data_IF_642370894979
#
_entry.id   IF_642370894979
#
_cell.length_a   1.000
_cell.length_b   1.000
_cell.length_c   1.000
_cell.angle_alpha   90.00
_cell.angle_beta   90.00
_cell.angle_gamma   90.00
#
_symmetry.space_group_name_H-M   'P 1'
#
loop_
_entity.id
_entity.type
_entity.pdbx_description
1 polymer ?
#
# COMPACT_ATOMS: atom_id res chain seq x y z
N UNK A 1 -3.66 -46.93 -2.24
CA UNK A 1 -4.00 -45.70 -2.81
C UNK A 1 -4.41 -44.93 -2.99
N UNK A 2 -3.98 -43.15 -1.99
CA UNK A 2 -4.28 -42.54 -1.53
C UNK A 2 -4.61 -41.35 -2.46
N UNK A 3 -5.59 -40.77 -3.05
CA UNK A 3 -5.91 -39.82 -3.79
C UNK A 3 -6.35 -38.67 -2.72
N UNK A 4 -5.31 -38.21 -2.48
CA UNK A 4 -5.70 -36.50 -1.57
C UNK A 4 -5.74 -35.60 -2.57
N UNK A 5 -6.18 -34.63 -3.21
CA UNK A 5 -6.22 -33.65 -4.05
C UNK A 5 -5.69 -33.02 -3.22
N UNK A 6 -4.30 -32.53 -3.85
CA UNK A 6 -3.43 -31.59 -3.03
C UNK A 6 -4.16 -30.48 -3.34
N UNK A 7 -3.89 -29.41 -2.15
CA UNK A 7 -4.70 -28.19 -2.29
C UNK A 7 -3.79 -27.62 -2.94
N UNK A 8 -3.71 -27.28 -3.88
CA UNK A 8 -2.98 -26.46 -5.05
C UNK A 8 -3.54 -25.07 -4.75
N UNK A 9 -3.17 -24.18 -4.02
CA UNK A 9 -3.84 -22.56 -3.90
C UNK A 9 -3.44 -21.95 -5.28
N UNK A 10 -4.18 -21.17 -5.85
CA UNK A 10 -4.03 -20.30 -6.99
C UNK A 10 -2.73 -19.86 -6.95
N UNK A 11 -2.11 -20.09 -7.43
CA UNK A 11 -0.66 -19.17 -7.95
C UNK A 11 -0.42 -17.96 -8.72
N UNK A 12 -1.76 -17.60 -9.24
CA UNK A 12 -1.44 -15.97 -9.94
C UNK A 12 -1.47 -16.45 -11.60
N UNK A 13 -1.32 -17.72 -12.06
CA UNK A 13 -0.86 -17.91 -13.30
C UNK A 13 -2.24 -17.48 -14.51
N UNK A 14 -3.47 -17.55 -14.08
CA UNK A 14 -4.64 -17.16 -14.89
C UNK A 14 -4.39 -15.61 -15.51
N UNK A 15 -4.89 -15.77 -16.72
CA UNK A 15 -5.34 -15.20 -17.88
C UNK A 15 -6.15 -13.63 -17.09
N UNK A 16 -7.18 -14.15 -16.43
CA UNK A 16 -8.09 -13.72 -15.55
C UNK A 16 -7.74 -12.47 -14.42
N UNK A 17 -6.75 -13.08 -13.71
CA UNK A 17 -6.14 -12.84 -12.43
C UNK A 17 -5.00 -11.84 -12.83
N UNK A 18 -4.21 -11.99 -14.05
CA UNK A 18 -3.28 -11.00 -14.39
C UNK A 18 -4.07 -9.39 -15.05
N UNK A 19 -5.26 -9.79 -15.74
CA UNK A 19 -5.89 -9.15 -16.47
C UNK A 19 -6.57 -8.27 -15.02
N UNK A 20 -7.04 -8.87 -14.10
CA UNK A 20 -7.22 -8.07 -12.72
C UNK A 20 -6.04 -7.15 -11.92
N UNK A 21 -5.15 -8.11 -12.06
CA UNK A 21 -4.27 -7.16 -11.24
C UNK A 21 -3.33 -5.74 -12.26
N UNK A 22 -3.73 -6.26 -13.13
CA UNK A 22 -3.28 -4.81 -14.08
C UNK A 22 -4.23 -3.78 -14.23
N UNK A 23 -5.17 -3.85 -13.78
CA UNK A 23 -6.47 -2.89 -13.73
C UNK A 23 -6.21 -2.35 -12.02
N UNK A 24 -6.08 -3.20 -11.02
CA UNK A 24 -5.31 -2.59 -9.89
C UNK A 24 -4.63 -1.77 -9.92
N UNK A 25 -3.46 -2.36 -10.55
CA UNK A 25 -2.22 -1.19 -10.90
C UNK A 25 -2.54 -0.10 -11.27
N UNK A 26 -3.39 0.11 -12.55
CA UNK A 26 -3.96 1.11 -12.62
C UNK A 26 -4.51 2.35 -12.45
N UNK A 27 -5.92 1.45 -11.41
CA UNK A 27 -6.43 2.66 -10.40
C UNK A 27 -5.28 3.23 -9.16
N UNK A 28 -4.43 2.02 -8.67
CA UNK A 28 -3.24 2.78 -7.99
C UNK A 28 -2.66 3.76 -8.18
N UNK A 29 -1.77 3.59 -9.36
CA UNK A 29 -1.48 4.79 -10.70
C UNK A 29 -1.91 5.88 -10.98
N UNK A 30 -3.02 6.00 -11.02
CA UNK A 30 -4.09 7.45 -10.89
C UNK A 30 -4.11 7.84 -9.83
N UNK A 31 -4.59 6.94 -8.73
CA UNK A 31 -4.79 7.52 -7.60
C UNK A 31 -3.82 8.21 -6.72
N UNK A 32 -2.43 7.38 -6.60
CA UNK A 32 -1.24 8.15 -6.93
C UNK A 32 -1.21 10.18 -7.24
N UNK A 33 -0.90 9.52 -8.56
CA UNK A 33 -1.17 11.40 -8.97
C UNK A 33 -1.93 11.96 -8.54
N UNK A 34 -3.83 11.82 -8.16
CA UNK A 34 -4.53 11.86 -7.75
C UNK A 34 -4.08 12.93 -6.21
N UNK A 35 -3.64 11.57 -5.27
CA UNK A 35 -3.05 11.98 -3.85
C UNK A 35 -1.99 13.06 -4.16
N UNK A 36 -1.17 12.73 -4.22
CA UNK A 36 -0.14 13.14 -4.46
C UNK A 36 -0.19 14.66 -4.74
N UNK A 37 -0.81 15.30 -5.53
CA UNK A 37 -1.19 16.54 -5.89
C UNK A 37 -1.97 17.15 -5.07
N UNK A 38 -3.02 16.76 -4.77
CA UNK A 38 -4.07 17.14 -3.71
C UNK A 38 -2.92 17.15 -2.47
N UNK A 39 -1.99 16.45 -2.12
CA UNK A 39 -1.52 16.17 -0.94
C UNK A 39 -0.35 17.52 -0.31
N UNK A 40 0.08 17.66 -1.66
CA UNK A 40 1.13 19.26 -2.04
C UNK A 40 0.04 20.24 -1.70
N UNK A 41 -1.19 20.27 -2.60
CA UNK A 41 -1.95 21.86 -2.98
C UNK A 41 -2.33 21.98 -1.43
N UNK A 42 -2.82 21.31 -0.82
CA UNK A 42 -3.46 20.85 0.83
C UNK A 42 -2.90 20.71 1.68
N UNK A 43 -1.66 21.34 1.44
CA UNK A 43 -0.15 20.67 2.87
C UNK A 43 -0.90 19.39 3.59
N UNK A 44 -1.60 18.68 3.40
CA UNK A 44 -1.94 17.33 3.98
C UNK A 44 -0.77 16.58 3.66
N UNK A 45 -0.24 15.97 5.32
CA UNK A 45 0.84 14.99 5.09
C UNK A 45 0.47 13.59 5.22
N UNK A 46 -1.19 13.20 5.62
CA UNK A 46 -1.52 12.50 5.67
C UNK A 46 -1.82 11.62 3.94
N UNK A 47 -2.41 12.78 3.20
CA UNK A 47 -2.54 12.68 1.69
C UNK A 47 -1.29 12.22 1.30
N UNK A 48 -0.32 12.74 1.89
CA UNK A 48 1.34 11.93 0.94
C UNK A 48 1.44 11.08 1.29
N UNK A 49 1.39 10.49 2.25
CA UNK A 49 1.66 9.49 3.14
C UNK A 49 0.64 7.99 2.23
N UNK A 50 -0.47 8.56 2.40
CA UNK A 50 -1.61 7.80 1.13
C UNK A 50 -1.03 7.73 0.07
N UNK A 51 -1.14 8.47 -1.06
CA UNK A 51 -0.03 9.15 -1.83
C UNK A 51 0.94 7.75 -2.20
N UNK A 52 2.06 7.97 -1.84
CA UNK A 52 3.45 6.90 -1.57
C UNK A 52 3.02 5.63 -1.14
N UNK A 53 2.09 5.21 -0.60
CA UNK A 53 1.37 3.81 -0.33
C UNK A 53 0.93 3.49 -1.74
N UNK A 54 0.22 4.15 -2.64
CA UNK A 54 -0.39 4.10 -3.52
C UNK A 54 0.89 3.93 -4.88
N UNK A 55 1.77 4.08 -4.94
CA UNK A 55 3.13 4.28 -5.48
C UNK A 55 3.48 3.10 -4.64
N UNK A 56 3.89 2.38 -3.78
CA UNK A 56 4.39 1.84 -3.04
C UNK A 56 3.51 0.56 -3.74
N UNK A 57 2.28 0.07 -3.89
CA UNK A 57 1.35 -1.03 -4.41
C UNK A 57 1.08 -1.01 -5.68
N UNK A 58 1.54 0.16 -6.23
CA UNK A 58 1.69 0.23 -8.17
C UNK A 58 3.19 -0.56 -8.72
N UNK A 59 4.23 -0.29 -7.51
CA UNK A 59 5.53 -1.01 -7.88
C UNK A 59 5.20 -2.26 -7.46
N UNK A 60 5.12 -2.77 -6.04
CA UNK A 60 4.83 -4.32 -5.58
C UNK A 60 3.70 -4.62 -6.74
N UNK A 61 2.92 -4.60 -7.22
CA UNK A 61 1.47 -5.65 -8.32
C UNK A 61 2.45 -5.62 -9.16
N UNK A 62 3.20 -4.91 -9.89
CA UNK A 62 4.20 -4.82 -11.40
C UNK A 62 5.18 -5.67 -11.37
N UNK A 63 5.97 -5.62 -9.83
CA UNK A 63 6.91 -6.87 -9.70
C UNK A 63 6.04 -8.16 -9.52
N UNK A 64 5.21 -7.90 -8.96
CA UNK A 64 4.52 -9.40 -8.44
C UNK A 64 4.08 -10.11 -10.03
N UNK A 65 3.44 -9.07 -10.88
CA UNK A 65 3.59 -9.92 -12.40
C UNK A 65 4.40 -9.93 -12.76
N UNK A 66 5.94 -9.60 -12.72
CA UNK A 66 6.90 -9.87 -13.78
C UNK A 66 7.86 -10.99 -12.79
N UNK A 67 7.36 -11.51 -11.75
CA UNK A 67 7.83 -12.60 -11.29
C UNK A 67 7.05 -13.89 -11.12
N UNK A 68 6.16 -13.74 -11.64
CA UNK A 68 4.97 -14.79 -11.78
C UNK A 68 5.74 -16.44 -12.39
N UNK A 69 5.87 -17.46 -12.20
CA UNK A 69 6.68 -18.25 -12.44
C UNK A 69 8.03 -18.38 -12.05
N UNK A 70 9.06 -17.18 -11.99
CA UNK A 70 10.43 -17.27 -11.55
C UNK A 70 10.70 -18.22 -10.20
N UNK A 71 12.14 -18.54 -10.48
CA UNK A 71 12.58 -18.95 -9.64
C UNK A 71 12.58 -18.15 -7.83
N UNK A 72 12.37 -18.94 -6.72
CA UNK A 72 11.81 -18.74 -5.97
C UNK A 72 13.90 -17.24 -5.21
N UNK A 73 14.86 -17.99 -6.08
CA UNK A 73 15.91 -16.42 -5.22
C UNK A 73 15.47 -15.36 -6.48
N UNK A 74 14.76 -15.40 -7.34
CA UNK A 74 14.64 -13.95 -8.37
C UNK A 74 13.57 -13.48 -7.46
N UNK A 75 11.92 -14.12 -6.82
CA UNK A 75 11.11 -13.39 -6.05
C UNK A 75 11.62 -13.18 -5.09
N UNK A 76 12.54 -13.61 -4.06
CA UNK A 76 13.02 -13.35 -2.40
C UNK A 76 13.72 -12.07 -3.09
N UNK A 77 14.54 -11.49 -4.08
CA UNK A 77 15.11 -10.66 -4.45
C UNK A 77 14.34 -9.23 -4.75
N UNK A 78 13.53 -9.84 -5.61
CA UNK A 78 11.83 -9.09 -5.70
C UNK A 78 11.34 -8.33 -4.23
N UNK A 79 11.39 -8.94 -3.35
CA UNK A 79 10.88 -8.78 -2.18
C UNK A 79 11.69 -7.73 -1.34
N UNK A 80 12.92 -8.24 -1.52
CA UNK A 80 14.07 -6.99 -0.74
C UNK A 80 14.08 -6.16 -1.48
N UNK A 81 14.07 -5.46 -3.08
CA UNK A 81 13.34 -4.42 -3.26
C UNK A 81 12.26 -3.62 -2.67
N UNK A 82 11.35 -4.31 -3.11
CA UNK A 82 9.98 -4.22 -2.19
C UNK A 82 10.13 -3.66 -0.83
N UNK A 83 10.56 -4.15 0.16
CA UNK A 83 10.61 -3.91 1.24
C UNK A 83 11.42 -2.92 1.66
N UNK A 84 13.11 -2.78 0.95
CA UNK A 84 13.70 -1.73 0.76
C UNK A 84 13.15 -0.50 0.46
N UNK A 85 11.99 -0.19 -0.50
CA UNK A 85 11.89 0.84 -0.93
C UNK A 85 10.25 1.38 -0.51
N UNK A 86 9.48 0.42 0.49
CA UNK A 86 8.66 0.83 1.04
C UNK A 86 9.30 1.49 2.59
N UNK A 87 10.74 1.19 3.05
CA UNK A 87 11.07 1.57 4.22
C UNK A 87 11.86 3.14 3.71
N UNK A 88 12.43 3.16 2.39
CA UNK A 88 12.48 4.84 1.87
C UNK A 88 11.27 5.62 1.96
N UNK A 89 10.30 5.07 1.53
CA UNK A 89 9.05 5.69 1.62
C UNK A 89 8.65 6.28 3.32
N UNK A 90 8.87 5.26 3.88
CA UNK A 90 8.67 5.64 5.72
C UNK A 90 9.13 6.43 6.22
N UNK A 91 10.42 6.34 5.91
CA UNK A 91 11.78 7.58 6.21
C UNK A 91 10.97 9.29 5.79
N UNK A 92 10.56 8.86 4.25
CA UNK A 92 10.25 10.03 2.97
C UNK A 92 9.00 10.63 3.83
N UNK A 93 7.98 9.89 4.49
CA UNK A 93 6.84 10.61 4.91
C UNK A 93 7.00 11.39 6.54
N UNK A 94 8.20 10.27 7.29
CA UNK A 94 8.35 11.08 8.31
C UNK A 94 9.11 12.24 8.48
N UNK A 95 9.93 12.33 7.37
CA UNK A 95 11.02 13.56 7.24
C UNK A 95 10.09 14.54 6.81
N UNK A 96 8.98 14.78 6.07
CA UNK A 96 7.79 15.73 5.36
C UNK A 96 7.29 15.82 6.69
N UNK A 97 6.55 14.92 7.36
CA UNK A 97 5.44 15.12 8.82
C UNK A 97 6.21 15.83 9.62
N UNK A 98 7.99 15.91 9.87
CA UNK A 98 8.61 16.30 11.13
C UNK A 98 8.45 17.62 10.79
N UNK A 99 9.32 17.69 9.42
CA UNK A 99 9.17 19.96 8.71
C UNK A 99 7.97 20.00 9.04
N UNK A 100 6.56 19.46 8.62
CA UNK A 100 5.53 20.24 8.60
C UNK A 100 5.15 20.14 10.35
N UNK A 101 5.31 19.49 11.03
CA UNK A 101 4.88 19.93 12.57
C UNK A 101 5.30 21.00 13.05
N UNK A 102 6.68 21.70 12.45
CA UNK A 102 7.17 23.16 12.90
C UNK A 102 6.48 24.47 12.22
N UNK A 103 5.96 24.15 10.56
CA UNK A 103 4.89 24.99 10.36
C UNK A 103 3.39 25.45 11.06
N UNK A 104 3.05 24.56 11.79
CA UNK A 104 1.52 25.18 12.41
C UNK A 104 0.26 25.05 11.59
N UNK A 105 0.53 25.38 10.20
CA UNK A 105 -0.51 25.76 9.68
C UNK A 105 -1.27 24.57 9.23
N UNK A 106 -2.83 24.35 9.55
CA UNK A 106 -3.65 23.52 8.87
C UNK A 106 -3.83 23.28 7.74
N UNK A 107 -3.97 21.75 7.46
CA UNK A 107 -3.98 21.24 6.00
C UNK A 107 -5.93 21.84 5.55
N UNK A 108 -6.43 21.80 4.30
CA UNK A 108 -7.26 22.01 3.75
C UNK A 108 -8.06 20.82 4.13
N UNK A 109 -8.75 20.38 4.82
CA UNK A 109 -9.98 19.52 5.18
C UNK A 109 -10.92 19.39 4.43
N UNK A 110 -11.35 20.05 3.20
CA UNK A 110 -12.24 20.12 2.45
C UNK A 110 -11.72 18.83 1.39
N UNK A 111 -10.38 19.00 0.94
CA UNK A 111 -9.39 18.08 0.07
C UNK A 111 -8.91 16.86 0.91
N UNK A 112 -8.89 16.62 2.08
CA UNK A 112 -8.47 15.53 2.72
C UNK A 112 -9.94 14.66 3.22
N UNK A 113 -11.06 15.16 2.75
CA UNK A 113 -12.26 14.31 2.60
C UNK A 113 -12.47 13.89 1.60
N UNK A 114 -12.82 15.00 0.54
CA UNK A 114 -12.83 14.27 -0.97
C UNK A 114 -12.10 13.71 -1.26
N UNK A 115 -10.65 13.45 -1.17
CA UNK A 115 -9.54 12.74 -1.94
C UNK A 115 -9.76 11.32 -1.34
N UNK A 116 -9.62 11.98 0.27
CA UNK A 116 -9.85 10.19 1.21
C UNK A 116 -10.99 9.81 0.46
N UNK A 117 -12.13 10.14 0.56
CA UNK A 117 -13.24 9.29 -0.41
C UNK A 117 -12.95 8.93 -1.62
N UNK A 118 -12.60 9.72 -2.11
CA UNK A 118 -11.86 8.62 -4.01
C UNK A 118 -10.88 7.39 -3.23
N UNK A 119 -10.01 8.04 -2.66
CA UNK A 119 -9.18 6.58 -2.56
C UNK A 119 -9.55 5.40 -1.69
N UNK A 120 -10.68 5.58 -1.01
CA UNK A 120 -11.22 4.70 0.00
C UNK A 120 -12.48 3.84 -1.15
N UNK A 121 -13.12 4.38 -2.34
CA UNK A 121 -13.82 3.77 -3.54
C UNK A 121 -12.37 3.43 -4.56
N UNK A 122 -11.43 3.63 -4.64
CA UNK A 122 -10.61 3.28 -5.24
C UNK A 122 -10.27 1.89 -4.67
N UNK A 123 -9.78 1.62 -3.52
CA UNK A 123 -9.47 0.80 -3.04
C UNK A 123 -10.50 -0.35 -2.86
N UNK A 124 -11.61 0.32 -2.35
CA UNK A 124 -12.84 -0.29 -2.63
C UNK A 124 -13.36 -1.55 -3.73
N UNK A 125 -13.37 -1.17 -4.97
CA UNK A 125 -13.37 -1.47 -6.33
C UNK A 125 -12.00 -2.30 -6.34
N UNK A 126 -10.49 -1.83 -6.17
CA UNK A 126 -9.39 -3.46 -6.12
C UNK A 126 -9.70 -4.80 -5.25
N UNK A 127 -10.23 -3.68 -4.13
CA UNK A 127 -11.13 -5.25 -3.23
C UNK A 127 -11.58 -6.19 -3.98
N UNK A 128 -13.18 -5.94 -4.30
CA UNK A 128 -14.22 -6.73 -5.11
C UNK A 128 -13.02 -6.92 -5.89
N UNK A 129 -12.36 -6.59 -7.61
CA UNK A 129 -11.92 -7.17 -8.06
C UNK A 129 -11.14 -7.93 -8.03
N UNK A 130 -10.29 -8.24 -6.88
CA UNK A 130 -9.42 -8.83 -6.46
C UNK A 130 -10.45 -9.80 -5.20
N UNK A 131 -11.19 -10.15 -5.11
CA UNK A 131 -12.14 -11.01 -3.97
C UNK A 131 -12.05 -12.51 -4.40
N UNK A 132 -12.13 -12.64 -5.82
CA UNK A 132 -12.60 -14.30 -6.31
C UNK A 132 -11.26 -15.15 -5.68
N UNK A 133 -10.10 -13.80 -5.88
CA UNK A 133 -8.57 -14.77 -5.61
C UNK A 133 -8.32 -14.87 -4.32
N UNK A 134 -9.11 -13.77 -2.93
CA UNK A 134 -8.15 -13.82 -1.82
C UNK A 134 -8.02 -15.14 -1.39
N UNK A 135 -8.20 -16.28 -1.38
CA UNK A 135 -7.72 -17.71 -0.69
C UNK A 135 -6.55 -18.45 -2.05
N UNK A 136 -6.22 -17.21 -2.73
CA UNK A 136 -4.96 -18.13 -3.42
C UNK A 136 -3.99 -17.75 -2.21
N UNK A 137 -2.43 -18.05 -3.50
CA UNK A 137 -1.36 -18.41 -1.96
C UNK A 137 -0.61 -17.36 -2.14
N UNK A 138 0.29 -17.20 -0.80
CA UNK A 138 0.64 -15.88 -0.80
C UNK A 138 0.84 -14.40 -1.23
N UNK A 139 1.70 -14.91 -1.99
CA UNK A 139 1.49 -13.91 -3.11
C UNK A 139 0.24 -13.14 -3.33
N UNK A 140 -0.85 -13.98 -4.03
CA UNK A 140 -2.14 -13.39 -4.68
C UNK A 140 -3.10 -13.05 -3.34
N UNK A 141 -2.62 -13.89 -2.42
CA UNK A 141 -3.82 -13.14 -1.05
C UNK A 141 -3.31 -12.06 -0.63
N UNK A 142 -1.59 -11.69 -0.54
CA UNK A 142 -1.15 -10.36 -0.18
C UNK A 142 -1.66 -8.92 -0.93
N UNK A 143 -1.89 -9.29 -2.36
CA UNK A 143 -2.60 -7.99 -3.25
C UNK A 143 -3.76 -7.56 -2.60
N UNK A 144 -4.98 -8.56 -2.26
CA UNK A 144 -5.95 -8.12 -2.17
C UNK A 144 -6.49 -7.84 -0.35
N UNK A 145 -5.44 -8.56 0.54
CA UNK A 145 -5.30 -8.31 1.95
C UNK A 145 -4.58 -6.48 2.33
N UNK A 146 -3.25 -6.29 1.56
CA UNK A 146 -3.19 -4.63 1.19
C UNK A 146 -4.48 -3.85 0.80
N UNK A 147 -5.35 -4.01 -0.46
CA UNK A 147 -6.34 -2.98 -0.98
C UNK A 147 -7.07 -2.91 0.08
N UNK A 148 -7.12 -4.09 1.00
CA UNK A 148 -8.39 -4.06 1.95
C UNK A 148 -7.89 -3.44 3.22
N UNK A 149 -6.47 -3.49 3.80
CA UNK A 149 -5.69 -2.43 4.66
C UNK A 149 -5.94 -0.89 4.25
N UNK A 150 -5.76 -0.69 3.24
CA UNK A 150 -5.48 0.61 2.31
C UNK A 150 -6.95 1.57 2.54
N UNK A 151 -7.96 0.87 2.13
CA UNK A 151 -9.08 0.91 1.93
C UNK A 151 -10.03 1.51 4.11
N UNK A 152 -9.39 0.76 4.80
CA UNK A 152 -9.43 1.33 6.49
C UNK A 152 -8.73 2.25 6.78
N UNK A 153 -6.95 2.14 5.80
CA UNK A 153 -6.25 3.47 6.58
C UNK A 153 -6.98 4.88 5.74
N UNK A 154 -7.48 4.65 4.19
CA UNK A 154 -8.18 5.75 3.54
C UNK A 154 -9.25 6.21 4.75
N UNK A 155 -10.06 5.35 5.39
CA UNK A 155 -11.16 6.11 6.80
C UNK A 155 -10.66 6.28 7.88
N UNK A 156 -9.34 6.07 7.64
CA UNK A 156 -8.55 7.20 8.76
C UNK A 156 -8.01 8.77 8.22
N UNK A 157 -7.76 8.77 7.10
CA UNK A 157 -7.79 10.11 6.28
C UNK A 157 -8.45 10.76 6.52
N UNK A 158 -9.74 10.47 6.22
CA UNK A 158 -11.39 11.24 6.34
C UNK A 158 -11.73 11.56 7.92
N UNK A 159 -11.59 10.81 8.43
CA UNK A 159 -11.43 11.04 9.97
C UNK A 159 -10.77 12.54 10.48
N UNK A 160 -9.27 12.09 10.17
CA UNK A 160 -7.99 13.38 10.28
C UNK A 160 -8.83 14.58 9.91
N UNK A 161 -8.96 14.01 8.49
CA UNK A 161 -10.07 15.81 7.59
C UNK A 161 -11.21 16.41 8.67
N UNK A 162 -11.61 15.50 9.02
CA UNK A 162 -12.71 16.16 9.61
C UNK A 162 -12.92 16.70 10.93
N UNK A 163 -11.40 16.05 11.88
CA UNK A 163 -11.13 16.37 13.14
C UNK A 163 -10.30 18.02 12.65
N UNK A 164 -9.28 18.29 11.99
CA UNK A 164 -9.17 19.40 11.08
C UNK A 164 -10.20 20.10 11.19
N UNK A 165 -11.13 19.98 10.24
CA UNK A 165 -11.93 20.59 9.68
C UNK A 165 -13.14 21.33 11.32
N UNK A 166 -12.77 20.80 12.69
CA UNK A 166 -13.56 20.97 14.10
C UNK A 166 -12.53 21.40 14.60
N UNK A 167 -11.41 21.52 14.52
CA UNK A 167 -10.30 21.38 15.73
C UNK A 167 -9.53 23.01 14.98
N UNK A 168 -9.32 23.59 13.71
CA UNK A 168 -8.25 24.33 13.12
C UNK A 168 -6.99 24.00 13.43
N UNK A 169 -6.62 22.74 13.93
CA UNK A 169 -5.35 22.25 14.09
C UNK A 169 -4.79 21.15 12.92
N UNK A 170 -3.51 21.34 13.32
CA UNK A 170 -2.83 20.55 11.74
C UNK A 170 -2.70 18.81 12.14
N UNK A 171 -2.71 18.67 13.92
CA UNK A 171 -2.12 17.48 14.53
C UNK A 171 -2.86 16.26 14.18
N UNK A 172 -4.54 15.77 14.15
CA UNK A 172 -5.02 14.83 13.28
C UNK A 172 -4.38 14.33 12.17
N UNK A 173 -4.05 15.63 11.55
CA UNK A 173 -3.64 14.85 10.09
C UNK A 173 -1.76 14.39 10.51
N UNK A 174 -1.14 15.37 11.08
CA UNK A 174 0.19 15.00 11.45
C UNK A 174 0.25 12.89 12.36
N UNK A 175 -0.87 12.89 13.10
CA UNK A 175 -0.77 12.27 14.25
C UNK A 175 -0.94 10.67 13.07
N UNK A 176 -1.88 11.24 12.18
CA UNK A 176 -1.94 9.70 10.95
C UNK A 176 -1.50 9.84 10.05
N UNK A 177 -0.15 10.51 9.56
CA UNK A 177 1.08 10.67 9.00
C UNK A 177 1.63 9.58 9.88
N UNK A 178 1.68 10.04 11.07
CA UNK A 178 3.18 9.21 12.18
C UNK A 178 2.76 7.73 11.92
N UNK A 179 1.17 7.56 12.08
CA UNK A 179 0.74 6.22 12.15
C UNK A 179 0.76 5.58 11.08
N UNK A 180 0.67 5.98 10.05
CA UNK A 180 0.87 5.34 8.52
C UNK A 180 2.18 5.19 8.23
N UNK A 181 3.61 6.02 8.54
CA UNK A 181 4.88 5.82 8.77
C UNK A 181 5.08 4.73 9.27
N UNK A 182 5.01 4.48 10.44
CA UNK A 182 5.01 3.70 11.53
C UNK A 182 4.36 1.90 10.85
N UNK A 183 3.23 1.97 10.16
CA UNK A 183 2.55 1.21 9.41
C UNK A 183 3.67 0.29 8.21
N UNK A 184 4.01 1.29 7.84
CA UNK A 184 4.95 0.86 6.74
C UNK A 184 6.54 0.41 6.75
N UNK A 185 7.22 1.13 8.33
CA UNK A 185 8.32 0.83 8.69
C UNK A 185 8.16 -0.96 8.82
N UNK A 186 7.33 -0.90 9.66
CA UNK A 186 6.77 -2.24 10.21
C UNK A 186 6.52 -3.65 8.65
N UNK A 187 6.04 -3.32 8.08
CA UNK A 187 5.74 -4.10 6.82
C UNK A 187 7.12 -4.37 6.23
N UNK A 188 7.73 -3.25 5.90
CA UNK A 188 8.71 -3.25 5.29
C UNK A 188 9.70 -4.06 5.94
N UNK A 189 9.97 -3.88 7.25
CA UNK A 189 10.69 -4.99 8.03
C UNK A 189 10.38 -6.30 7.90
N UNK A 190 8.76 -6.67 8.04
CA UNK A 190 8.74 -7.93 7.51
C UNK A 190 8.95 -8.33 6.58
N UNK A 191 8.38 -7.98 5.23
CA UNK A 191 8.75 -8.05 4.44
C UNK A 191 10.28 -8.28 3.91
N UNK A 192 11.06 -7.59 4.45
CA UNK A 192 12.93 -7.45 3.92
C UNK A 192 13.14 -9.05 5.09
N UNK A 193 12.67 -9.28 6.01
CA UNK A 193 13.36 -10.30 7.17
C UNK A 193 12.60 -11.32 6.56
N UNK A 194 11.43 -11.41 5.99
CA UNK A 194 11.05 -12.53 5.50
C UNK A 194 11.96 -13.42 4.22
N UNK A 195 12.13 -12.30 3.31
CA UNK A 195 12.76 -12.54 2.16
C UNK A 195 14.75 -12.76 2.23
N UNK A 196 15.40 -12.17 3.45
CA UNK A 196 16.31 -12.66 3.48
C UNK A 196 16.15 -14.17 4.41
N UNK A 197 15.31 -14.83 5.22
CA UNK A 197 15.07 -16.15 4.92
C UNK A 197 15.31 -16.95 4.57
N UNK A 198 14.50 -16.34 2.90
CA UNK A 198 14.06 -17.25 1.69
C UNK A 198 15.89 -17.43 1.16
N UNK A 199 16.68 -16.42 1.08
CA UNK A 199 17.64 -16.26 0.51
C UNK A 199 18.37 -17.39 1.11
N UNK A 200 18.61 -17.32 2.35
CA UNK A 200 19.71 -17.97 3.40
C UNK A 200 19.54 -19.68 2.91
N UNK A 201 17.86 -19.97 2.95
CA UNK A 201 17.52 -21.61 2.93
C UNK A 201 18.41 -21.49 1.26
N UNK A 202 18.06 -20.91 0.24
CA UNK A 202 18.60 -21.56 -0.86
C UNK A 202 20.42 -21.63 -0.61
N UNK A 203 21.10 -21.28 -0.39
CA UNK A 203 22.35 -21.14 0.01
C UNK A 203 22.78 -22.34 0.90
N UNK A 204 21.93 -22.97 1.08
CA UNK A 204 22.32 -24.53 1.68
C UNK A 204 22.26 -25.88 0.87
#
# INVERSE_FOLDING_TARGET
MSCCPSDQKFDGSSVAYTRALWAVIFINLVMFVVEISAGFASGSQSLKADALDFAGDTMTYSISLLVIGSSLAIRAKAALFKGGLLFAIAIAVLSMTLVRAFSGEPPVAETMGIVGFAALLANAVSVVILLKWRDGDANVRSVWLCSRNDAIGNVGVMIAGGLVALTGSAWPDLILAFVLAGIFTRSAWSICSQALSELSLIHI
#
